data_IF_945094355604
#
_entry.id   IF_945094355604
#
_cell.length_a   1.000
_cell.length_b   1.000
_cell.length_c   1.000
_cell.angle_alpha   90.00
_cell.angle_beta   90.00
_cell.angle_gamma   90.00
#
_symmetry.space_group_name_H-M   'P 1'
#
loop_
_entity.id
_entity.type
_entity.pdbx_description
1 polymer ?
#
# COMPACT_ATOMS: atom_id res chain seq x y z
N UNK A 1 14.73 11.50 16.79
CA UNK A 1 14.38 11.89 15.93
C UNK A 1 14.98 10.94 14.94
N UNK A 2 14.77 9.92 15.31
CA UNK A 2 15.03 8.31 14.01
C UNK A 2 13.57 7.97 13.52
N UNK A 3 12.40 8.38 14.10
CA UNK A 3 11.35 7.66 13.38
C UNK A 3 10.73 8.00 11.78
N UNK A 4 11.05 9.05 11.74
CA UNK A 4 10.42 10.11 10.10
C UNK A 4 11.68 9.49 8.81
N UNK A 5 12.78 8.78 9.16
CA UNK A 5 13.24 8.73 7.98
C UNK A 5 12.70 7.29 7.09
N UNK A 6 12.11 6.57 7.51
CA UNK A 6 11.29 5.59 6.54
C UNK A 6 10.08 5.64 5.45
N UNK A 7 9.22 6.36 6.89
CA UNK A 7 8.00 7.18 5.97
C UNK A 7 8.67 8.10 4.46
N UNK A 8 9.63 8.63 4.50
CA UNK A 8 10.51 9.42 3.61
C UNK A 8 10.98 8.48 2.28
N UNK A 9 11.45 7.07 2.64
CA UNK A 9 12.15 6.24 1.86
C UNK A 9 10.59 5.75 0.64
N UNK A 10 9.46 5.25 1.52
CA UNK A 10 8.87 4.81 0.76
C UNK A 10 8.31 5.75 -0.09
N UNK A 11 7.59 6.99 0.37
CA UNK A 11 7.41 8.04 -0.40
C UNK A 11 8.33 8.25 -1.19
N UNK A 12 9.55 8.53 -1.69
CA UNK A 12 9.98 8.64 -2.40
C UNK A 12 9.96 7.30 -3.31
N UNK A 13 10.45 6.47 -3.27
CA UNK A 13 9.98 5.18 -3.88
C UNK A 13 8.69 5.60 -4.87
N UNK A 14 7.21 5.44 -4.37
CA UNK A 14 6.07 6.04 -4.56
C UNK A 14 5.94 6.87 -5.57
N UNK A 15 6.84 8.27 -4.67
CA UNK A 15 7.12 9.67 -5.78
C UNK A 15 7.68 9.21 -7.45
N UNK A 16 8.92 8.52 -6.98
CA UNK A 16 9.50 8.01 -8.35
C UNK A 16 9.21 6.86 -9.21
N UNK A 17 7.70 5.76 -8.80
CA UNK A 17 7.33 5.32 -9.21
C UNK A 17 5.71 6.14 -10.59
N UNK A 18 5.26 7.37 -9.74
CA UNK A 18 4.44 8.30 -9.82
C UNK A 18 4.68 8.98 -11.02
N UNK A 19 6.13 9.47 -10.82
CA UNK A 19 6.70 9.85 -12.63
C UNK A 19 7.10 9.57 -13.25
N UNK A 20 7.37 8.49 -13.17
CA UNK A 20 7.48 6.86 -14.31
C UNK A 20 5.91 6.83 -14.97
N UNK A 21 4.96 7.56 -14.53
CA UNK A 21 3.76 7.04 -14.90
C UNK A 21 2.80 5.54 -14.70
N UNK A 22 3.61 5.11 -13.43
CA UNK A 22 2.95 4.35 -13.40
C UNK A 22 1.72 4.13 -12.21
N UNK A 23 0.56 3.55 -12.60
CA UNK A 23 -0.63 3.68 -11.83
C UNK A 23 -0.46 2.74 -10.56
N UNK A 24 -0.90 3.88 -9.12
CA UNK A 24 -0.02 2.97 -7.81
C UNK A 24 -1.67 3.38 -7.18
N UNK A 25 -2.66 1.94 -6.19
CA UNK A 25 -3.49 2.21 -5.79
C UNK A 25 -3.26 1.96 -4.33
N UNK A 26 -3.41 2.53 -4.00
CA UNK A 26 -2.93 2.28 -2.13
C UNK A 26 -3.98 2.28 -0.96
N UNK A 27 -4.23 1.07 -0.60
CA UNK A 27 -5.23 1.21 0.33
C UNK A 27 -4.70 1.17 1.78
N UNK A 28 -5.40 1.64 2.46
CA UNK A 28 -4.95 2.23 3.95
C UNK A 28 -6.70 1.98 5.00
N UNK A 29 -5.79 1.78 6.22
CA UNK A 29 -6.64 1.39 6.99
C UNK A 29 -7.26 2.99 7.87
N UNK A 30 -8.40 3.11 8.41
CA UNK A 30 -8.87 4.23 9.21
C UNK A 30 -8.19 4.96 10.27
N UNK A 31 -7.41 5.91 9.97
CA UNK A 31 -6.40 7.08 11.34
C UNK A 31 -4.67 6.17 10.80
N UNK A 32 -4.58 5.34 10.18
CA UNK A 32 -3.22 4.86 9.85
C UNK A 32 -2.35 6.30 9.39
N UNK A 33 -2.90 7.13 8.82
CA UNK A 33 -1.92 7.94 8.42
C UNK A 33 -2.07 9.64 8.87
N UNK A 34 -1.00 10.38 8.95
CA UNK A 34 -1.11 11.48 9.66
C UNK A 34 -2.29 12.88 8.53
N UNK A 35 -2.82 13.54 8.63
CA UNK A 35 -3.11 14.59 7.63
C UNK A 35 -1.74 14.76 6.70
N UNK A 36 -0.69 15.30 7.43
CA UNK A 36 0.31 16.02 6.44
C UNK A 36 1.24 14.33 5.36
N UNK A 37 1.06 13.22 5.57
CA UNK A 37 1.23 12.39 5.00
C UNK A 37 0.24 12.07 3.79
N UNK A 38 -0.96 12.36 4.11
CA UNK A 38 -2.26 11.92 3.14
C UNK A 38 -2.51 13.06 2.37
N UNK A 39 -1.68 14.22 2.43
CA UNK A 39 -2.02 15.47 1.58
C UNK A 39 -0.87 15.00 0.78
N UNK A 40 0.67 14.67 1.37
CA UNK A 40 2.13 14.58 0.76
C UNK A 40 1.29 12.96 -0.81
N UNK A 41 0.66 11.98 0.10
CA UNK A 41 0.09 10.77 -1.05
C UNK A 41 -0.92 11.86 -2.09
N UNK A 42 -1.90 12.01 -1.74
CA UNK A 42 -2.89 12.90 -2.28
C UNK A 42 -2.19 14.00 -3.82
N UNK A 43 -0.91 13.86 -3.19
CA UNK A 43 0.07 15.25 -4.49
C UNK A 43 0.55 14.47 -5.66
N UNK A 44 0.30 13.27 -5.42
CA UNK A 44 1.49 12.64 -6.39
C UNK A 44 0.29 12.14 -7.64
N UNK A 45 0.63 12.91 -9.20
CA UNK A 45 -0.37 12.63 -9.69
C UNK A 45 -0.79 11.34 -10.17
N UNK A 46 -0.29 9.72 -9.97
CA UNK A 46 -0.64 8.74 -10.50
C UNK A 46 -1.14 7.28 -9.40
N UNK A 47 -0.73 8.25 -8.30
CA UNK A 47 -1.77 7.81 -7.11
C UNK A 47 -2.42 7.61 -6.65
N UNK A 48 -3.63 6.40 -6.49
CA UNK A 48 -5.05 6.52 -6.38
C UNK A 48 -5.35 5.95 -4.72
N UNK A 49 -5.41 6.72 -3.24
CA UNK A 49 -6.01 6.09 -2.17
C UNK A 49 -7.19 5.70 -2.17
N UNK A 50 -7.13 5.03 -1.03
CA UNK A 50 -8.68 4.12 -1.13
C UNK A 50 -8.51 4.24 0.71
N UNK A 51 -9.47 3.90 1.45
CA UNK A 51 -10.02 3.89 3.07
C UNK A 51 -10.97 2.42 2.88
N UNK A 52 -10.07 1.66 3.93
CA UNK A 52 -11.09 0.40 4.40
C UNK A 52 -10.91 0.58 5.43
N UNK A 53 -12.12 -0.19 6.22
CA UNK A 53 -12.02 0.28 7.95
C UNK A 53 -11.08 -1.40 8.63
N UNK A 54 -11.09 -2.05 7.56
CA UNK A 54 -11.12 -3.81 8.33
C UNK A 54 -9.88 -4.02 7.65
N UNK A 55 -9.03 -3.65 6.89
CA UNK A 55 -7.37 -3.87 6.32
C UNK A 55 -6.61 -4.49 7.63
N UNK A 56 -6.17 -5.61 7.68
CA UNK A 56 -4.53 -6.19 8.29
C UNK A 56 -3.43 -7.10 7.64
N UNK A 57 -4.09 -6.70 6.54
CA UNK A 57 -2.82 -7.44 5.47
C UNK A 57 -2.41 -6.35 5.06
N UNK A 58 -0.64 -6.66 5.01
CA UNK A 58 0.28 -5.95 4.28
C UNK A 58 0.83 -6.79 2.92
N UNK A 59 0.32 -6.69 2.40
CA UNK A 59 0.40 -6.64 0.62
C UNK A 59 0.91 -5.48 -0.43
N UNK A 60 1.81 -6.20 -1.06
CA UNK A 60 1.60 -5.57 -2.55
C UNK A 60 1.76 -6.21 -3.77
N UNK A 61 1.77 -5.39 -4.89
CA UNK A 61 1.90 -6.57 -5.90
C UNK A 61 2.01 -5.67 -7.19
N UNK A 62 2.46 -6.43 -8.26
CA UNK A 62 2.38 -5.58 -10.07
C UNK A 62 2.16 -6.74 -10.50
N UNK A 63 2.06 -6.50 -11.75
CA UNK A 63 1.70 -7.78 -12.98
C UNK A 63 2.39 -9.36 -13.34
N UNK A 64 3.70 -9.01 -12.45
CA UNK A 64 4.10 -10.19 -12.17
C UNK A 64 4.68 -11.17 -10.83
N UNK A 65 4.75 -10.04 -9.71
CA UNK A 65 5.05 -10.37 -8.34
C UNK A 65 3.99 -10.18 -7.68
N UNK A 66 3.81 -10.41 -6.46
CA UNK A 66 2.93 -10.22 -5.44
C UNK A 66 4.02 -10.27 -3.71
N UNK A 67 3.90 -9.07 -3.02
CA UNK A 67 4.29 -9.89 -1.51
C UNK A 67 3.27 -9.75 -0.75
N UNK A 68 2.94 -10.89 -0.14
CA UNK A 68 2.27 -10.81 1.08
C UNK A 68 3.35 -10.75 2.77
N UNK A 69 3.20 -9.65 3.63
CA UNK A 69 4.21 -10.05 4.71
C UNK A 69 3.29 -9.36 5.84
N UNK A 70 3.68 -10.04 6.83
CA UNK A 70 3.37 -9.32 8.50
C UNK A 70 3.73 -8.03 8.91
N UNK A 71 4.50 -7.48 7.74
CA UNK A 71 4.91 -6.13 8.01
C UNK A 71 4.62 -5.34 8.01
N UNK A 72 3.76 -4.24 9.01
CA UNK A 72 3.01 -3.06 8.87
C UNK A 72 3.78 -2.19 8.02
N UNK A 73 3.51 -1.15 7.74
CA UNK A 73 4.31 0.23 7.05
C UNK A 73 4.99 0.94 8.83
N UNK A 74 4.47 0.83 9.78
CA UNK A 74 4.71 1.46 10.89
C UNK A 74 5.91 0.68 11.69
N UNK A 75 5.78 -0.91 11.25
CA UNK A 75 7.18 -1.62 11.57
C UNK A 75 7.86 -1.02 10.74
N UNK A 76 8.09 -0.65 9.88
CA UNK A 76 9.18 -0.58 8.65
C UNK A 76 10.48 0.10 9.72
N UNK A 77 10.51 0.89 10.25
CA UNK A 77 11.08 1.70 11.20
C UNK A 77 11.45 0.27 12.93
N UNK A 78 11.31 -0.50 12.53
CA UNK A 78 12.04 -1.57 14.03
C UNK A 78 12.94 -2.42 12.90
N UNK A 79 14.17 -2.02 13.12
CA UNK A 79 15.14 -2.91 12.25
C UNK A 79 15.28 -4.30 13.14
N UNK A 80 14.63 -3.96 14.61
CA UNK A 80 15.05 -6.00 15.06
C UNK A 80 14.06 -6.29 15.11
N UNK A 81 12.37 -6.24 14.68
CA UNK A 81 11.84 -6.50 14.15
C UNK A 81 11.73 -7.47 13.60
N UNK A 82 11.65 -9.11 13.60
CA UNK A 82 11.37 -10.23 12.74
C UNK A 82 9.88 -10.17 11.81
N UNK A 83 10.03 -9.82 10.74
CA UNK A 83 8.65 -10.08 9.98
C UNK A 83 8.62 -11.04 9.17
N UNK A 84 7.72 -12.15 8.66
CA UNK A 84 7.80 -13.43 8.25
C UNK A 84 7.17 -12.68 6.48
N UNK A 85 7.51 -13.13 5.86
CA UNK A 85 6.55 -12.84 3.85
C UNK A 85 6.92 -13.58 3.11
N UNK A 86 5.88 -13.90 2.09
CA UNK A 86 5.73 -14.57 1.17
C UNK A 86 5.91 -13.63 -0.57
N UNK A 87 6.73 -14.35 -1.21
CA UNK A 87 6.97 -13.67 -2.54
C UNK A 87 6.45 -14.72 -3.50
N UNK A 88 5.10 -14.07 -4.05
CA UNK A 88 4.27 -14.74 -5.13
C UNK A 88 4.67 -14.95 -6.44
N UNK A 89 5.17 -15.39 -7.35
CA UNK A 89 5.62 -15.32 -8.70
C UNK A 89 4.49 -15.82 -9.90
N UNK A 90 4.00 -14.85 -10.49
CA UNK A 90 2.65 -15.50 -11.51
C UNK A 90 2.95 -16.36 -12.59
N UNK A 91 4.43 -16.33 -12.84
CA UNK A 91 4.55 -17.32 -13.60
C UNK A 91 4.97 -18.69 -13.05
N UNK A 92 5.65 -18.66 -11.85
CA UNK A 92 5.62 -20.35 -10.89
C UNK A 92 4.35 -20.24 -10.41
N UNK A 93 3.74 -19.91 -9.98
CA UNK A 93 2.63 -20.28 -9.52
C UNK A 93 1.55 -19.65 -9.50
N UNK A 94 1.04 -19.42 -10.73
CA UNK A 94 0.07 -19.08 -11.33
C UNK A 94 -1.64 -18.81 -10.85
N UNK A 95 -1.53 -20.38 -9.79
CA UNK A 95 -2.88 -20.58 -9.03
C UNK A 95 -2.85 -19.82 -8.13
N UNK A 96 -1.97 -19.77 -7.49
CA UNK A 96 -1.95 -18.68 -6.40
C UNK A 96 -2.24 -17.81 -6.37
N UNK A 97 -1.25 -17.13 -7.18
CA UNK A 97 -1.37 -15.48 -7.27
C UNK A 97 -2.73 -15.29 -8.08
N UNK A 98 -3.31 -15.69 -8.64
CA UNK A 98 -4.87 -15.43 -8.91
C UNK A 98 -5.74 -15.40 -7.92
N UNK A 99 -5.32 -17.01 -6.97
CA UNK A 99 -6.47 -16.61 -5.58
C UNK A 99 -6.24 -15.88 -4.97
N UNK A 100 -4.99 -14.93 -4.88
CA UNK A 100 -4.63 -13.54 -4.02
C UNK A 100 -5.30 -12.68 -4.21
N UNK A 101 -4.94 -12.52 -5.79
CA UNK A 101 -5.44 -11.22 -6.59
C UNK A 101 -6.67 -11.12 -6.58
N UNK A 102 -7.60 -12.17 -6.44
CA UNK A 102 -9.23 -12.01 -6.53
C UNK A 102 -9.61 -11.61 -5.05
N UNK A 103 -9.11 -12.62 -4.04
CA UNK A 103 -9.26 -11.55 -2.82
C UNK A 103 -8.72 -9.99 -2.70
N UNK A 104 -7.88 -10.09 -3.12
CA UNK A 104 -7.28 -8.33 -2.99
C UNK A 104 -7.97 -7.04 -3.72
N UNK A 105 -8.44 -7.49 -5.10
CA UNK A 105 -9.11 -6.83 -6.11
C UNK A 105 -10.76 -7.31 -5.07
N UNK A 106 -11.13 -8.05 -4.53
CA UNK A 106 -12.34 -7.64 -3.97
C UNK A 106 -12.13 -6.68 -2.22
N UNK A 107 -10.86 -6.74 -1.73
CA UNK A 107 -10.90 -6.00 -0.47
C UNK A 107 -10.50 -4.51 -1.69
N UNK A 108 -10.51 -4.17 -2.39
CA UNK A 108 -10.18 -2.73 -3.16
C UNK A 108 -11.54 -2.28 -3.67
N UNK A 109 -12.46 -3.00 -3.88
CA UNK A 109 -13.58 -3.15 -4.69
C UNK A 109 -14.55 -2.51 -3.83
N UNK A 110 -14.86 -2.98 -2.36
CA UNK A 110 -15.44 -2.46 -1.19
C UNK A 110 -14.78 -1.56 -0.19
N UNK A 111 -12.94 -1.01 -0.67
CA UNK A 111 -12.69 0.30 -0.35
C UNK A 111 -13.31 1.62 -1.19
N UNK A 112 -13.35 2.84 0.09
CA UNK A 112 -14.00 3.81 -0.73
C UNK A 112 -12.76 4.71 -0.69
N UNK A 113 -12.80 5.42 -1.95
CA UNK A 113 -11.71 6.49 -2.61
C UNK A 113 -11.54 7.68 -1.80
N UNK A 114 -10.83 7.79 -1.65
CA UNK A 114 -10.22 8.76 -0.44
C UNK A 114 -10.64 10.09 -0.82
N UNK A 115 -10.88 10.31 -2.35
CA UNK A 115 -11.12 11.75 -3.00
C UNK A 115 -12.82 11.91 -2.71
N UNK A 116 -13.54 11.08 -2.16
CA UNK A 116 -14.79 11.27 -2.08
C UNK A 116 -15.18 11.78 -0.35
N UNK A 117 -13.95 11.40 0.62
CA UNK A 117 -14.03 11.86 1.96
C UNK A 117 -13.25 13.50 1.81
N UNK A 118 -12.33 14.02 0.95
CA UNK A 118 -12.30 15.30 0.94
C UNK A 118 -13.63 16.05 1.07
N UNK A 119 -14.66 16.21 0.81
CA UNK A 119 -16.10 16.53 0.75
C UNK A 119 -16.73 16.82 2.37
N UNK A 120 -15.84 16.22 3.08
CA UNK A 120 -16.54 15.70 4.48
C UNK A 120 -15.40 16.40 5.61
N UNK A 121 -14.20 17.46 5.18
CA UNK A 121 -13.52 18.20 5.63
C UNK A 121 -13.76 19.41 5.48
#
# INVERSE_FOLDING_TARGET
>A
MEELKYHALLFSRLAEASERGVDIKLVYARHSLSTDELLGLLSLPNVELFHQQQVKACCCFNEKHMLLSSMNMADLADKAARHMGMLIDREQDPGLYKEVLQETCAMLYTAQKASELATCL
#
